data_IF_181373371925
#
_entry.id   IF_181373371925
#
_cell.length_a   1.000
_cell.length_b   1.000
_cell.length_c   1.000
_cell.angle_alpha   90.00
_cell.angle_beta   90.00
_cell.angle_gamma   90.00
#
_symmetry.space_group_name_H-M   'P 1'
#
loop_
_entity.id
_entity.type
_entity.pdbx_description
1 polymer ?
#
# COMPACT_ATOMS: atom_id res chain seq x y z
N UNK A 1 -21.65 1.54 2.36
CA UNK A 1 -20.83 1.31 3.73
C UNK A 1 -19.42 1.67 3.80
N UNK A 2 -18.88 2.83 3.85
CA UNK A 2 -17.38 2.35 3.86
C UNK A 2 -16.80 1.38 4.11
N UNK A 3 -15.66 0.39 4.33
CA UNK A 3 -15.22 -0.46 5.53
C UNK A 3 -13.71 0.64 5.99
N UNK A 4 -13.40 0.62 7.20
CA UNK A 4 -12.08 0.80 7.44
C UNK A 4 -10.59 -0.15 7.21
N UNK A 5 -9.82 1.00 6.58
CA UNK A 5 -8.83 0.15 6.21
C UNK A 5 -7.43 0.03 6.95
N UNK A 6 -6.91 -0.59 7.67
CA UNK A 6 -5.88 -0.68 8.45
C UNK A 6 -4.42 -0.93 7.13
N UNK A 7 -3.65 0.17 7.58
CA UNK A 7 -2.11 0.13 7.04
C UNK A 7 -1.12 0.18 7.83
N UNK A 8 -0.42 -1.31 8.15
CA UNK A 8 0.36 -1.34 9.15
C UNK A 8 2.11 -0.73 8.47
N UNK A 9 2.11 -1.49 7.18
CA UNK A 9 3.55 -1.03 6.45
C UNK A 9 3.36 -0.57 5.24
N UNK A 10 3.90 0.32 4.87
CA UNK A 10 4.18 0.87 3.37
C UNK A 10 5.53 0.74 2.94
N UNK A 11 5.07 -0.13 1.34
CA UNK A 11 6.40 -0.64 1.03
C UNK A 11 5.96 0.03 -0.61
N UNK A 12 7.37 0.64 -0.94
CA UNK A 12 7.68 1.65 -2.15
C UNK A 12 8.37 0.33 -2.68
N UNK A 13 7.97 0.23 -3.92
CA UNK A 13 8.35 -0.88 -5.06
C UNK A 13 8.18 0.12 -6.21
N UNK A 14 9.85 -0.75 -7.52
CA UNK A 14 9.51 -0.14 -8.78
C UNK A 14 8.84 -0.64 -10.02
N UNK A 15 8.26 -2.48 -9.48
CA UNK A 15 8.03 -3.28 -10.36
C UNK A 15 6.51 -3.88 -9.56
N UNK A 16 5.61 -4.15 -9.98
CA UNK A 16 4.36 -4.21 -9.51
C UNK A 16 4.37 -5.42 -8.87
N UNK A 17 4.17 -6.07 -7.46
CA UNK A 17 4.70 -7.79 -7.34
C UNK A 17 3.96 -8.86 -7.49
N UNK A 18 3.89 -10.33 -8.15
CA UNK A 18 3.44 -10.84 -7.55
C UNK A 18 2.64 -11.52 -6.49
N UNK A 19 3.68 -11.53 -6.07
CA UNK A 19 3.44 -11.88 -3.97
C UNK A 19 3.37 -10.88 -2.92
N UNK A 20 3.17 -10.56 -2.35
CA UNK A 20 2.79 -9.58 -1.07
C UNK A 20 4.58 -9.47 -0.25
N UNK A 21 5.10 -8.35 -0.68
CA UNK A 21 6.63 -8.68 -0.12
C UNK A 21 6.94 -8.75 1.41
N UNK A 22 5.82 -8.73 2.20
CA UNK A 22 5.79 -8.90 3.45
C UNK A 22 5.34 -10.60 3.85
N UNK A 23 4.65 -11.30 3.26
CA UNK A 23 4.09 -12.90 3.71
C UNK A 23 4.93 -13.54 2.30
N UNK A 24 5.21 -13.08 1.65
CA UNK A 24 5.26 -13.91 0.33
C UNK A 24 4.07 -14.44 -0.30
N UNK A 25 2.51 -14.07 -0.29
CA UNK A 25 1.49 -15.01 -0.24
C UNK A 25 1.06 -14.02 -1.90
N UNK A 26 0.35 -14.71 -2.94
CA UNK A 26 -0.84 -14.41 -3.59
C UNK A 26 -1.69 -13.63 -3.15
N UNK A 27 -2.72 -14.41 -2.61
CA UNK A 27 -3.76 -14.32 -1.91
C UNK A 27 -4.24 -12.79 -1.14
N UNK A 28 -4.92 -12.59 -0.89
CA UNK A 28 -5.49 -11.38 -0.34
C UNK A 28 -5.29 -10.17 -0.98
N UNK A 29 -4.45 -9.56 -2.14
CA UNK A 29 -3.62 -8.72 -2.81
C UNK A 29 -5.09 -7.46 -3.20
N UNK A 30 -5.50 -6.85 -2.80
CA UNK A 30 -6.49 -5.85 -3.34
C UNK A 30 -5.95 -4.89 -4.03
N UNK A 31 -6.14 -4.15 -5.07
CA UNK A 31 -5.63 -3.70 -6.31
C UNK A 31 -6.79 -2.04 -5.98
N UNK A 32 -6.24 -0.89 -6.59
CA UNK A 32 -6.63 0.37 -6.52
C UNK A 32 -7.78 0.70 -5.40
N UNK A 33 -7.65 0.27 -4.28
CA UNK A 33 -8.25 0.62 -3.07
C UNK A 33 -7.94 1.59 -2.77
N UNK A 34 -6.67 1.93 -2.52
CA UNK A 34 -6.22 3.17 -1.88
C UNK A 34 -5.54 3.98 -3.28
N UNK A 35 -5.25 5.26 -3.07
CA UNK A 35 -4.45 5.83 -4.06
C UNK A 35 -3.42 6.84 -3.19
N UNK A 36 -2.38 6.66 -3.83
CA UNK A 36 -1.22 7.41 -3.24
C UNK A 36 -0.97 8.87 -4.11
N UNK A 37 -1.56 10.00 -3.75
CA UNK A 37 -1.41 11.39 -4.52
C UNK A 37 -0.07 12.12 -4.95
N UNK A 38 0.31 11.79 -4.15
CA UNK A 38 2.30 12.06 -4.37
C UNK A 38 2.44 11.43 -6.15
N UNK A 39 2.81 10.05 -6.32
CA UNK A 39 3.28 9.34 -6.87
C UNK A 39 2.29 9.18 -8.23
N UNK A 40 0.68 9.24 -7.90
CA UNK A 40 -0.11 8.59 -9.09
C UNK A 40 0.04 7.49 -9.39
N UNK A 41 1.10 6.23 -8.66
CA UNK A 41 1.40 4.91 -8.55
C UNK A 41 0.27 4.12 -8.10
N UNK A 42 0.45 3.04 -8.83
CA UNK A 42 -0.40 1.93 -8.62
C UNK A 42 -0.40 1.51 -6.85
N UNK A 43 -1.53 1.41 -6.31
CA UNK A 43 -1.24 0.73 -5.09
C UNK A 43 -2.09 -0.64 -4.99
N UNK A 44 -1.21 -1.50 -3.82
CA UNK A 44 -1.64 -2.55 -3.73
C UNK A 44 -1.77 -2.73 -2.17
N UNK A 45 -3.06 -3.26 -1.81
CA UNK A 45 -3.06 -3.28 0.14
C UNK A 45 -2.78 -5.01 -0.09
N UNK A 46 -2.52 -5.78 0.52
CA UNK A 46 -2.58 -6.94 1.09
C UNK A 46 -3.73 -7.14 2.40
N UNK A 47 -4.50 -7.12 2.27
CA UNK A 47 -5.32 -7.26 3.56
C UNK A 47 -4.99 -8.53 4.54
N UNK A 48 -4.09 -9.44 4.21
CA UNK A 48 -3.40 -10.20 5.30
C UNK A 48 -2.29 -9.47 6.74
N UNK A 49 -1.65 -8.91 5.65
CA UNK A 49 -0.64 -8.01 5.96
C UNK A 49 -1.04 -6.56 6.90
N UNK A 50 -1.86 -6.10 6.21
CA UNK A 50 -1.80 -4.64 6.52
C UNK A 50 -0.74 -3.76 5.45
N UNK A 51 -0.45 -4.23 4.75
CA UNK A 51 0.90 -3.87 4.11
C UNK A 51 0.33 -2.99 2.64
N UNK A 52 0.61 -2.04 2.77
CA UNK A 52 0.35 -1.02 1.46
C UNK A 52 1.69 -1.47 0.44
N UNK A 53 1.30 -1.78 -1.01
CA UNK A 53 2.82 -1.64 -1.44
C UNK A 53 1.81 -0.44 -2.91
N UNK A 54 2.91 0.57 -2.47
CA UNK A 54 3.23 1.44 -4.07
C UNK A 54 4.03 1.15 -4.88
N UNK A 55 3.16 0.98 -6.23
CA UNK A 55 4.33 0.88 -7.39
C UNK A 55 4.88 2.44 -7.93
N UNK A 56 6.07 2.93 -7.42
CA UNK A 56 6.88 3.66 -8.13
C UNK A 56 7.67 3.80 -7.82
N UNK A 57 8.60 4.28 -9.19
CA UNK A 57 10.22 4.73 -9.18
C UNK A 57 9.91 6.28 -8.29
N UNK A 58 9.46 6.72 -7.66
CA UNK A 58 9.82 8.38 -6.99
C UNK A 58 9.89 7.73 -5.97
N UNK A 59 11.02 8.50 -5.28
CA UNK A 59 11.70 8.49 -4.35
C UNK A 59 10.50 8.80 -2.83
N UNK A 60 9.53 8.32 -2.76
CA UNK A 60 8.64 9.03 -1.97
C UNK A 60 9.34 8.79 -0.06
N UNK A 61 9.49 10.07 0.20
CA UNK A 61 10.19 10.03 2.03
C UNK A 61 8.40 10.74 2.61
N UNK A 62 7.77 10.13 2.20
CA UNK A 62 6.29 11.02 3.03
C UNK A 62 5.19 10.57 2.15
N UNK A 63 4.02 9.79 1.87
CA UNK A 63 2.90 9.30 1.20
C UNK A 63 1.88 9.99 1.69
N UNK A 64 0.93 10.20 1.09
CA UNK A 64 -0.38 11.13 0.83
C UNK A 64 -1.42 9.91 0.31
N UNK A 65 -1.98 9.37 1.38
CA UNK A 65 -3.24 8.44 1.28
C UNK A 65 -4.86 8.66 1.11
N UNK A 66 -5.25 8.56 -0.10
CA UNK A 66 -6.73 8.90 -0.24
C UNK A 66 -7.56 7.63 -0.35
N UNK A 67 -8.60 7.24 -0.20
CA UNK A 67 -9.32 6.06 -0.31
C UNK A 67 -10.61 6.23 -1.97
N UNK A 68 -10.51 5.65 -2.43
CA UNK A 68 -11.60 5.44 -3.64
C UNK A 68 -12.66 5.19 -3.49
N UNK A 69 -13.55 4.49 -2.60
CA UNK A 69 -14.41 4.52 -2.24
C UNK A 69 -15.21 4.06 -1.12
N UNK A 70 -15.04 5.84 -0.09
CA UNK A 70 -15.48 6.25 1.20
C UNK A 70 -15.14 5.67 1.97
N UNK A 71 -13.62 4.80 1.90
CA UNK A 71 -13.45 3.92 2.92
C UNK A 71 -12.52 4.82 3.79
N UNK A 72 -12.16 4.35 5.34
CA UNK A 72 -11.94 5.20 6.39
C UNK A 72 -10.29 4.80 6.52
N UNK A 73 -9.35 5.36 6.02
CA UNK A 73 -7.71 4.59 6.13
C UNK A 73 -7.19 5.14 7.71
N UNK A 74 -6.79 3.80 7.94
CA UNK A 74 -5.96 4.01 9.48
C UNK A 74 -4.68 3.44 8.76
N UNK A 75 -3.73 4.58 9.11
CA UNK A 75 -2.41 4.08 9.64
C UNK A 75 -2.18 3.60 11.00
N UNK A 76 -1.71 2.59 10.86
CA UNK A 76 -1.41 1.99 12.78
C UNK A 76 0.15 3.04 12.58
N UNK A 77 0.11 3.51 14.02
CA UNK A 77 1.69 3.90 14.58
C UNK A 77 2.46 3.08 15.56
N UNK A 78 3.48 2.83 15.58
CA UNK A 78 4.60 3.33 14.26
C UNK A 78 4.14 2.40 13.14
N UNK A 79 4.31 2.99 11.68
CA UNK A 79 3.88 2.31 10.69
C UNK A 79 5.64 2.40 9.95
N UNK A 80 5.92 1.46 9.57
CA UNK A 80 7.04 1.19 8.71
C UNK A 80 7.37 1.59 7.29
N UNK A 81 7.91 2.68 6.64
CA UNK A 81 7.87 2.82 5.22
C UNK A 81 9.44 2.57 4.50
N UNK A 82 9.27 1.09 3.60
CA UNK A 82 10.39 0.12 3.30
C UNK A 82 10.48 0.95 1.61
N UNK A 83 11.74 0.79 1.32
CA UNK A 83 11.65 0.55 -0.15
C UNK A 83 12.70 -1.21 -0.66
N UNK A 84 11.36 -1.48 -1.35
CA UNK A 84 12.03 -2.76 -2.24
C UNK A 84 12.60 -2.37 -3.27
N UNK A 85 14.05 -2.94 -3.59
CA UNK A 85 14.87 -2.80 -5.05
C UNK A 85 14.76 -4.60 -5.08
N UNK A 86 13.87 -5.17 -6.45
CA UNK A 86 14.20 -6.46 -6.88
C UNK A 86 14.58 -6.38 -8.51
#
# INVERSE_FOLDING_TARGET
MGRTIFVKEIIIIAKEPKLCPTCEKEDRLERDLIREERSDGKTVLCTRCEALIVVTNLNLRQVELSSRKDDTIMLKEPHLIRKVAY
#
